data_IF_775265849692
#
_entry.id   IF_775265849692
#
_cell.length_a   1.000
_cell.length_b   1.000
_cell.length_c   1.000
_cell.angle_alpha   90.00
_cell.angle_beta   90.00
_cell.angle_gamma   90.00
#
_symmetry.space_group_name_H-M   'P 1'
#
loop_
_entity.id
_entity.type
_entity.pdbx_description
1 polymer ?
#
# COMPACT_ATOMS: atom_id res chain seq x y z
N UNK A 1 -8.85 -4.56 28.84
CA UNK A 1 -8.72 -3.19 27.89
C UNK A 1 -7.41 -3.59 27.45
N UNK A 2 -7.00 -4.63 27.16
CA UNK A 2 -5.82 -4.87 26.27
C UNK A 2 -5.71 -5.18 24.73
N UNK A 3 -7.38 -5.70 24.30
CA UNK A 3 -7.69 -6.49 23.37
C UNK A 3 -7.83 -5.40 22.06
N UNK A 4 -8.43 -3.96 22.34
CA UNK A 4 -8.24 -2.83 21.28
C UNK A 4 -7.30 -2.60 20.59
N UNK A 5 -6.41 -2.22 21.20
CA UNK A 5 -5.09 -1.32 20.63
C UNK A 5 -4.39 -2.58 19.27
N UNK A 6 -4.13 -4.10 19.81
CA UNK A 6 -3.89 -5.01 18.88
C UNK A 6 -4.69 -5.26 17.72
N UNK A 7 -6.22 -5.60 17.92
CA UNK A 7 -7.07 -5.29 16.47
C UNK A 7 -6.96 -4.05 15.23
N UNK A 8 -6.82 -3.25 16.72
CA UNK A 8 -6.63 -1.68 15.29
C UNK A 8 -5.23 -1.96 14.17
N UNK A 9 -4.02 -2.51 15.15
CA UNK A 9 -2.85 -2.75 14.60
C UNK A 9 -2.75 -3.59 13.91
N UNK A 10 -4.03 -4.81 14.22
CA UNK A 10 -3.53 -6.10 12.76
C UNK A 10 -4.64 -4.95 11.50
N UNK A 11 -5.67 -4.56 11.38
CA UNK A 11 -6.52 -4.03 10.67
C UNK A 11 -5.57 -3.17 10.16
N UNK A 12 -4.49 -2.11 10.57
CA UNK A 12 -4.14 -1.05 9.88
C UNK A 12 -2.79 -1.94 9.07
N UNK A 13 -2.09 -2.78 9.59
CA UNK A 13 -1.34 -3.95 8.80
C UNK A 13 -1.59 -4.66 7.39
N UNK A 14 -3.24 -5.12 7.53
CA UNK A 14 -4.29 -6.02 6.74
C UNK A 14 -4.16 -4.53 5.42
N UNK A 15 -4.45 -3.53 5.86
CA UNK A 15 -4.81 -2.35 5.05
C UNK A 15 -3.27 -1.94 4.00
N UNK A 16 -2.16 -1.83 4.76
CA UNK A 16 -0.98 -1.94 4.36
C UNK A 16 -0.80 -2.65 3.33
N UNK A 17 -1.31 -3.65 3.84
CA UNK A 17 -0.80 -5.24 2.69
C UNK A 17 -1.31 -5.15 1.56
N UNK A 18 -2.78 -4.60 1.78
CA UNK A 18 -3.58 -4.45 0.18
C UNK A 18 -3.34 -3.14 -0.12
N UNK A 19 -2.56 -2.15 -0.32
CA UNK A 19 -2.46 -0.86 -0.74
C UNK A 19 -1.19 -1.68 -1.53
N UNK A 20 0.11 -2.15 -0.96
CA UNK A 20 0.79 -2.84 -1.74
C UNK A 20 0.61 -3.88 -3.24
N UNK A 21 -0.38 -4.62 -2.50
CA UNK A 21 -0.76 -5.14 -3.45
C UNK A 21 -1.67 -4.67 -4.94
N UNK A 22 -2.53 -3.76 -4.61
CA UNK A 22 -2.70 -2.70 -5.54
C UNK A 22 -1.80 -2.19 -6.20
N UNK A 23 -0.65 -1.50 -5.52
CA UNK A 23 0.53 -0.54 -6.34
C UNK A 23 1.12 -1.29 -7.38
N UNK A 24 1.47 -3.16 -6.86
CA UNK A 24 2.10 -4.05 -7.80
C UNK A 24 1.01 -3.64 -9.39
N UNK A 25 -0.45 -4.12 -9.01
CA UNK A 25 -1.00 -3.99 -9.83
C UNK A 25 -1.03 -2.82 -10.82
N UNK A 26 -0.91 -1.90 -10.43
CA UNK A 26 -1.09 -0.32 -10.85
C UNK A 26 0.31 -0.25 -11.40
N UNK A 27 1.28 -0.19 -10.28
CA UNK A 27 2.81 0.01 -11.69
C UNK A 27 2.91 -0.79 -12.73
N UNK A 28 2.61 -2.29 -12.75
CA UNK A 28 2.82 -3.17 -13.83
C UNK A 28 2.21 -2.60 -14.83
N UNK A 29 1.21 -2.19 -14.79
CA UNK A 29 -0.06 -2.10 -15.89
C UNK A 29 0.32 -0.42 -16.61
N UNK A 30 0.40 0.42 -15.62
CA UNK A 30 0.49 1.70 -16.00
C UNK A 30 2.11 2.18 -16.37
N UNK A 31 3.19 1.67 -15.72
CA UNK A 31 4.11 1.89 -15.53
C UNK A 31 4.46 3.00 -14.21
N UNK A 32 5.22 3.22 -13.96
CA UNK A 32 5.68 4.11 -12.45
C UNK A 32 5.06 5.45 -13.10
N UNK A 33 5.64 6.09 -14.42
CA UNK A 33 5.56 7.37 -14.44
C UNK A 33 3.95 7.94 -14.84
N UNK A 34 3.74 7.06 -14.73
CA UNK A 34 1.96 7.51 -15.25
C UNK A 34 1.02 7.01 -14.21
N UNK A 35 1.23 5.88 -13.57
CA UNK A 35 0.63 5.80 -12.00
C UNK A 35 0.16 6.75 -11.47
N UNK A 36 -0.72 7.25 -10.80
CA UNK A 36 -1.22 7.84 -9.49
C UNK A 36 -1.17 7.02 -8.17
N UNK A 37 -1.43 8.14 -6.92
CA UNK A 37 -1.92 7.34 -5.56
C UNK A 37 -3.41 7.44 -5.84
N UNK A 38 -4.54 8.31 -6.83
CA UNK A 38 -5.75 7.49 -6.92
C UNK A 38 -6.00 6.32 -7.35
N UNK A 39 -4.97 6.25 -8.78
CA UNK A 39 -5.20 4.72 -9.12
C UNK A 39 -4.83 3.77 -8.33
N UNK A 40 -4.29 3.94 -7.13
CA UNK A 40 -3.75 2.67 -6.11
C UNK A 40 -4.45 2.93 -5.31
N UNK A 41 -5.80 4.21 -4.59
CA UNK A 41 -6.98 3.79 -3.70
C UNK A 41 -7.89 3.76 -4.19
N UNK A 42 -7.86 4.13 -6.13
CA UNK A 42 -9.62 2.82 -6.16
C UNK A 42 -8.80 1.23 -6.54
N UNK A 43 -7.42 0.90 -6.94
CA UNK A 43 -7.75 -0.72 -6.99
C UNK A 43 -7.33 -1.53 -5.68
N UNK A 44 -7.28 -0.76 -3.99
CA UNK A 44 -6.68 -0.90 -2.96
C UNK A 44 -7.98 -0.74 -2.03
N UNK A 45 -9.62 -0.61 -2.94
CA UNK A 45 -10.69 -0.28 -2.54
C UNK A 45 -10.50 0.45 -0.67
N UNK A 46 -9.99 1.79 -1.06
CA UNK A 46 -9.71 2.32 0.20
C UNK A 46 -10.44 3.70 -0.28
N UNK A 47 -9.92 5.40 0.54
CA UNK A 47 -9.74 6.45 0.10
C UNK A 47 -8.74 6.81 0.01
N UNK A 48 -8.38 8.02 -0.69
CA UNK A 48 -7.32 8.63 -1.20
C UNK A 48 -6.16 8.69 0.36
N UNK A 49 -7.17 9.38 1.72
CA UNK A 49 -6.27 9.79 2.71
C UNK A 49 -6.11 8.49 3.67
N UNK A 50 -7.13 7.10 3.67
CA UNK A 50 -6.32 6.23 3.92
C UNK A 50 -5.05 5.00 3.01
N UNK A 51 -4.68 5.46 2.13
CA UNK A 51 -3.55 5.70 1.48
C UNK A 51 -2.26 6.48 1.74
N UNK A 52 -2.61 7.86 1.87
CA UNK A 52 -1.42 8.58 2.60
C UNK A 52 -1.18 8.18 3.78
N UNK A 53 -1.99 7.92 4.88
CA UNK A 53 -1.78 7.63 6.05
C UNK A 53 -0.77 6.60 6.12
N UNK A 54 -0.33 5.32 5.18
CA UNK A 54 0.96 4.08 5.32
C UNK A 54 1.49 4.98 4.31
N UNK A 55 1.73 5.69 3.23
CA UNK A 55 2.53 6.23 2.76
C UNK A 55 2.61 7.31 2.14
N UNK A 56 3.31 8.54 2.26
CA UNK A 56 2.89 9.57 2.17
C UNK A 56 3.54 10.56 0.73
N UNK A 57 3.61 9.19 -0.05
CA UNK A 57 3.50 9.43 -1.58
C UNK A 57 3.76 8.57 -2.50
N UNK A 58 4.04 8.51 -3.54
CA UNK A 58 4.30 7.49 -5.18
C UNK A 58 5.63 6.96 -4.78
N UNK A 59 6.12 8.10 -4.32
CA UNK A 59 7.99 7.04 -4.29
C UNK A 59 7.93 6.42 -3.06
N UNK A 60 7.77 6.94 -1.92
CA UNK A 60 7.78 5.79 -0.53
C UNK A 60 6.83 4.68 -0.90
N UNK A 61 5.70 4.48 -1.58
CA UNK A 61 5.21 3.58 -1.74
C UNK A 61 5.28 2.66 -2.77
N UNK A 62 6.10 3.09 -3.61
CA UNK A 62 7.01 2.29 -4.61
C UNK A 62 8.40 1.61 -4.33
N UNK A 63 9.06 2.15 -2.86
CA UNK A 63 10.10 1.78 -2.72
C UNK A 63 9.70 1.00 -1.71
N UNK A 64 8.88 1.08 -0.75
CA UNK A 64 8.37 -0.30 -0.10
C UNK A 64 7.45 -1.45 -0.77
N UNK A 65 7.22 -1.19 -1.90
CA UNK A 65 6.90 -2.45 -2.83
C UNK A 65 8.03 -3.27 -3.31
N UNK A 66 9.17 -2.35 -3.70
CA UNK A 66 10.48 -2.82 -4.21
C UNK A 66 10.87 -3.78 -2.32
N UNK A 67 11.14 -3.36 -1.48
CA UNK A 67 11.56 -3.81 -0.72
C UNK A 67 10.34 -5.33 -0.10
N UNK A 68 9.41 -5.31 0.07
CA UNK A 68 8.27 -6.20 -0.25
C UNK A 68 8.64 -7.48 -1.38
N UNK A 69 8.94 -6.96 -2.18
CA UNK A 69 9.25 -7.99 -3.59
C UNK A 69 10.88 -8.35 -3.52
N UNK A 70 11.72 -7.84 -2.80
CA UNK A 70 12.90 -8.10 -2.92
C UNK A 70 12.60 -9.34 -1.37
N UNK A 71 11.90 -9.14 -0.53
CA UNK A 71 12.22 -10.26 0.23
C UNK A 71 11.36 -11.34 0.51
N UNK A 72 10.63 -11.73 -0.84
CA UNK A 72 9.95 -12.94 -1.53
C UNK A 72 11.19 -13.51 -2.86
N UNK A 73 12.30 -12.93 -2.67
CA UNK A 73 13.35 -13.33 -3.38
C UNK A 73 14.41 -14.10 -2.62
N UNK A 74 14.12 -14.19 -1.07
CA UNK A 74 15.15 -14.28 0.03
C UNK A 74 14.52 -15.57 0.36
#
# INVERSE_FOLDING_TARGET
MATSTGALQLRARERRERILDAALQVFTRRGYREATMDDVALAARTSKGGVYFHFPGKEALFLALLDRSAQLLL
#
